data_IF_825134989142
#
_entry.id   IF_825134989142
#
_cell.length_a   1.000
_cell.length_b   1.000
_cell.length_c   1.000
_cell.angle_alpha   90.00
_cell.angle_beta   90.00
_cell.angle_gamma   90.00
#
_symmetry.space_group_name_H-M   'P 1'
#
loop_
_entity.id
_entity.type
_entity.pdbx_description
1 polymer ?
#
# COMPACT_ATOMS: atom_id res chain seq x y z
N UNK A 1 26.25 -33.28 13.78
CA UNK A 1 25.45 -34.39 14.75
C UNK A 1 24.51 -32.90 15.54
N UNK A 2 25.33 -32.07 15.59
CA UNK A 2 24.57 -31.23 16.95
C UNK A 2 23.89 -30.02 15.96
N UNK A 3 24.15 -29.42 14.94
CA UNK A 3 23.59 -29.10 13.54
C UNK A 3 22.42 -29.12 12.94
N UNK A 4 22.19 -30.51 12.99
CA UNK A 4 20.75 -31.29 11.96
C UNK A 4 19.89 -31.14 13.43
N UNK A 5 20.70 -31.28 14.42
CA UNK A 5 19.32 -31.42 15.31
C UNK A 5 18.56 -29.99 15.83
N UNK A 6 19.60 -28.91 15.57
CA UNK A 6 18.46 -27.44 15.81
C UNK A 6 18.03 -26.75 14.61
N UNK A 7 18.22 -27.75 13.45
CA UNK A 7 17.26 -27.70 12.21
C UNK A 7 16.29 -28.12 12.00
N UNK A 8 15.96 -29.74 12.82
CA UNK A 8 15.23 -30.19 12.95
C UNK A 8 14.25 -29.43 13.64
N UNK A 9 14.57 -29.21 15.08
CA UNK A 9 14.25 -28.52 16.06
C UNK A 9 12.98 -27.17 15.71
N UNK A 10 13.90 -26.15 15.37
CA UNK A 10 13.29 -24.93 14.34
C UNK A 10 12.00 -25.30 12.94
N UNK A 11 12.13 -26.17 12.83
CA UNK A 11 11.39 -26.94 11.60
C UNK A 11 10.45 -27.65 12.18
N UNK A 12 10.44 -28.11 13.21
CA UNK A 12 9.57 -28.59 14.42
C UNK A 12 8.22 -27.43 14.75
N UNK A 13 9.59 -25.79 15.46
CA UNK A 13 8.87 -25.19 16.04
C UNK A 13 7.98 -24.33 15.11
N UNK A 14 8.19 -24.18 13.66
CA UNK A 14 7.65 -23.76 12.90
C UNK A 14 6.45 -24.30 12.31
N UNK A 15 6.22 -25.27 12.02
CA UNK A 15 5.47 -26.65 11.85
C UNK A 15 4.05 -25.68 13.09
N UNK A 16 4.86 -26.00 14.14
CA UNK A 16 3.77 -25.95 15.09
C UNK A 16 3.42 -24.41 15.41
N UNK A 17 3.93 -23.27 15.66
CA UNK A 17 3.51 -22.27 15.26
C UNK A 17 2.38 -21.71 13.95
N UNK A 18 2.39 -22.59 12.80
CA UNK A 18 1.71 -22.27 11.67
C UNK A 18 0.48 -23.69 11.95
N UNK A 19 0.67 -24.47 12.59
CA UNK A 19 -0.84 -24.61 13.41
C UNK A 19 -1.83 -24.07 14.11
N UNK A 20 -0.80 -23.58 15.46
CA UNK A 20 -1.40 -23.13 16.21
C UNK A 20 -2.18 -21.78 15.82
N UNK A 21 -1.45 -20.96 14.86
CA UNK A 21 -1.93 -19.84 14.38
C UNK A 21 -2.82 -19.96 13.97
N UNK A 22 -3.23 -21.13 12.24
CA UNK A 22 -4.47 -21.67 11.73
C UNK A 22 -5.53 -22.31 13.11
N UNK A 23 -5.31 -22.50 14.53
CA UNK A 23 -6.19 -22.71 14.89
C UNK A 23 -6.80 -21.53 15.97
N UNK A 24 -5.50 -20.72 15.94
CA UNK A 24 -6.10 -19.12 16.98
C UNK A 24 -7.02 -18.28 15.88
N UNK A 25 -6.81 -18.31 14.18
CA UNK A 25 -8.28 -17.54 13.60
C UNK A 25 -9.14 -18.38 13.20
N UNK A 26 -9.55 -20.04 13.52
CA UNK A 26 -10.89 -20.38 13.66
C UNK A 26 -12.13 -20.49 14.79
N UNK A 27 -11.78 -19.51 15.74
CA UNK A 27 -12.76 -19.10 16.38
C UNK A 27 -13.50 -18.14 16.61
N UNK A 28 -12.86 -17.22 15.86
CA UNK A 28 -14.02 -15.78 15.06
C UNK A 28 -14.50 -16.01 13.80
N UNK A 29 -15.64 -16.10 13.68
CA UNK A 29 -16.72 -16.16 12.55
C UNK A 29 -15.71 -15.76 10.94
N UNK A 30 -15.57 -17.26 10.37
CA UNK A 30 -16.20 -16.49 8.65
C UNK A 30 -14.81 -15.91 7.94
N UNK A 31 -13.72 -16.15 7.50
CA UNK A 31 -12.82 -16.40 6.50
C UNK A 31 -12.30 -17.38 5.92
N UNK A 32 -13.50 -18.50 5.24
CA UNK A 32 -12.53 -19.32 4.75
C UNK A 32 -11.62 -19.09 3.49
N UNK A 33 -10.24 -18.91 3.98
CA UNK A 33 -9.53 -19.19 2.52
C UNK A 33 -9.32 -20.18 2.01
N UNK A 34 -10.02 -20.34 0.87
CA UNK A 34 -9.83 -21.32 -0.34
C UNK A 34 -8.79 -21.35 -0.73
N UNK A 35 -8.15 -22.65 -0.15
CA UNK A 35 -6.82 -22.66 -0.74
C UNK A 35 -7.01 -22.61 -2.59
N UNK A 36 -6.61 -21.80 -2.91
CA UNK A 36 -6.59 -21.56 -4.41
C UNK A 36 -5.61 -22.35 -4.94
N UNK A 37 -5.55 -23.50 -5.46
CA UNK A 37 -4.49 -24.08 -6.51
C UNK A 37 -3.64 -22.92 -7.37
N UNK A 38 -2.66 -22.79 -6.67
CA UNK A 38 -1.95 -21.80 -7.56
C UNK A 38 -1.47 -22.16 -8.85
N UNK A 39 -2.61 -21.95 -9.81
CA UNK A 39 -1.86 -22.31 -11.16
C UNK A 39 -1.33 -20.98 -11.21
N UNK A 40 0.19 -20.39 -11.91
CA UNK A 40 0.70 -19.53 -12.13
C UNK A 40 0.05 -18.37 -11.91
N UNK A 41 -0.16 -17.53 -11.13
CA UNK A 41 -1.15 -16.19 -10.92
C UNK A 41 0.76 -15.33 -11.36
N UNK A 42 0.08 -14.11 -12.08
CA UNK A 42 0.43 -12.98 -12.34
C UNK A 42 0.51 -12.02 -11.01
N UNK A 43 1.90 -11.72 -10.28
CA UNK A 43 1.71 -11.26 -9.45
C UNK A 43 2.15 -9.46 -9.30
N UNK A 44 0.84 -9.22 -9.16
CA UNK A 44 1.35 -7.48 -9.40
C UNK A 44 -0.22 -6.50 -8.79
N UNK A 45 0.68 -5.82 -7.68
CA UNK A 45 -0.39 -4.59 -6.95
C UNK A 45 -1.28 -3.67 -7.57
N UNK A 46 -0.80 -3.38 -8.40
CA UNK A 46 -1.02 -1.95 -9.82
C UNK A 46 -2.48 -2.92 -10.12
N UNK A 47 -3.46 -2.21 -9.82
CA UNK A 47 -4.70 -2.15 -10.97
C UNK A 47 -4.94 -2.15 -12.05
N UNK A 48 -3.79 -1.36 -12.69
CA UNK A 48 -3.69 -1.15 -14.17
C UNK A 48 -3.31 -1.95 -14.76
N UNK A 49 -2.44 -3.17 -14.23
CA UNK A 49 -2.03 -4.46 -14.82
C UNK A 49 -2.46 -5.45 -14.96
N UNK A 50 -3.10 -5.36 -14.12
CA UNK A 50 -4.23 -6.73 -14.29
C UNK A 50 -4.84 -7.23 -15.23
N UNK A 51 -5.31 -6.00 -16.34
CA UNK A 51 -6.12 -6.28 -17.56
C UNK A 51 -5.40 -5.61 -19.02
N UNK A 52 -5.59 -6.22 -19.99
CA UNK A 52 -6.35 -5.42 -21.02
C UNK A 52 -7.27 -4.46 -20.88
N UNK A 53 -7.39 -3.66 -20.74
CA UNK A 53 -8.83 -2.70 -20.44
C UNK A 53 -9.94 -3.12 -21.79
N UNK A 54 -10.33 -3.50 -21.74
CA UNK A 54 -11.62 -3.52 -22.76
C UNK A 54 -12.76 -2.30 -22.26
N UNK A 55 -12.99 -1.25 -22.83
CA UNK A 55 -14.15 -0.33 -22.27
C UNK A 55 -15.20 -0.55 -22.15
N UNK A 56 -15.76 -1.95 -22.68
CA UNK A 56 -16.95 -2.75 -22.86
C UNK A 56 -17.50 -3.25 -21.60
N UNK A 57 -16.18 -3.65 -20.77
CA UNK A 57 -16.88 -4.32 -19.45
C UNK A 57 -17.94 -3.37 -18.59
N UNK A 58 -18.73 -4.42 -18.07
CA UNK A 58 -19.97 -4.46 -17.29
C UNK A 58 -19.30 -3.36 -15.74
N UNK A 59 -19.29 -2.54 -15.16
CA UNK A 59 -18.89 -1.83 -13.77
C UNK A 59 -17.18 -1.59 -14.20
N UNK A 60 -16.90 -1.69 -15.09
CA UNK A 60 -15.46 -1.14 -15.07
C UNK A 60 -15.48 0.25 -15.84
N UNK A 61 -14.79 1.47 -15.28
CA UNK A 61 -14.51 2.88 -15.87
C UNK A 61 -12.94 2.56 -15.75
N UNK A 62 -12.61 3.31 -16.85
CA UNK A 62 -11.36 3.92 -17.51
C UNK A 62 -11.00 4.70 -17.85
N UNK A 63 -10.06 5.87 -17.71
CA UNK A 63 -9.86 7.32 -17.99
C UNK A 63 -8.68 7.51 -17.76
N UNK A 64 -7.85 7.99 -18.70
CA UNK A 64 -6.30 8.93 -18.51
C UNK A 64 -6.81 10.40 -18.79
N UNK A 65 -6.06 11.16 -18.17
CA UNK A 65 -6.21 12.67 -17.79
C UNK A 65 -4.76 13.14 -17.48
N UNK A 66 -4.09 14.01 -18.58
CA UNK A 66 -2.91 14.46 -18.37
C UNK A 66 -2.90 15.53 -16.87
N UNK A 67 -1.65 15.14 -16.25
CA UNK A 67 -1.38 15.87 -15.39
C UNK A 67 0.23 16.98 -15.08
N UNK A 68 0.13 18.03 -15.01
CA UNK A 68 1.80 18.99 -15.00
C UNK A 68 2.61 18.20 -14.99
N UNK A 69 2.69 17.22 -14.38
CA UNK A 69 4.03 16.23 -13.49
C UNK A 69 3.83 14.70 -14.49
N UNK A 70 3.21 14.36 -15.13
CA UNK A 70 2.54 12.93 -16.02
C UNK A 70 1.51 12.73 -16.42
N UNK A 71 1.07 11.40 -15.84
CA UNK A 71 -0.52 11.02 -16.38
C UNK A 71 -1.31 10.42 -15.28
N UNK A 72 -2.31 10.49 -15.12
CA UNK A 72 -3.36 9.91 -14.54
C UNK A 72 -3.94 8.92 -15.30
N UNK A 73 -3.88 7.34 -14.41
CA UNK A 73 -4.90 6.51 -15.21
C UNK A 73 -6.25 6.00 -14.00
N UNK A 74 -7.05 6.26 -14.37
CA UNK A 74 -8.29 6.14 -13.38
C UNK A 74 -9.16 4.56 -13.83
N UNK A 75 -9.37 3.89 -12.72
CA UNK A 75 -9.95 2.77 -12.74
C UNK A 75 -10.65 2.84 -11.45
N UNK A 76 -12.24 2.46 -11.89
CA UNK A 76 -13.78 2.61 -10.70
C UNK A 76 -14.01 1.16 -11.30
N UNK A 77 -14.33 0.47 -10.21
CA UNK A 77 -15.00 -0.37 -10.22
C UNK A 77 -15.70 -0.68 -9.63
N UNK A 78 -17.71 -0.85 -9.92
CA UNK A 78 -18.52 -0.83 -9.25
C UNK A 78 -19.58 -1.90 -9.39
N UNK A 79 -19.42 -3.02 -9.72
CA UNK A 79 -19.73 -3.99 -10.10
C UNK A 79 -19.22 -5.39 -9.49
N UNK A 80 -20.09 -6.48 -8.76
CA UNK A 80 -19.06 -7.75 -8.39
C UNK A 80 -18.47 -8.55 -9.88
N UNK A 81 -19.00 -8.12 -11.24
CA UNK A 81 -18.35 -7.94 -12.65
C UNK A 81 -17.21 -8.08 -12.74
N UNK A 82 -17.10 -6.59 -12.59
CA UNK A 82 -15.85 -6.15 -12.55
C UNK A 82 -14.65 -6.05 -11.74
N UNK A 83 -15.47 -6.64 -10.61
CA UNK A 83 -14.49 -6.89 -9.32
C UNK A 83 -13.81 -8.69 -10.13
N UNK A 84 -14.35 -9.19 -10.36
CA UNK A 84 -14.00 -10.74 -11.22
C UNK A 84 -12.88 -10.30 -12.14
N UNK A 85 -13.55 -9.56 -13.13
CA UNK A 85 -13.00 -9.11 -14.41
C UNK A 85 -11.30 -8.50 -13.91
N UNK A 86 -11.16 -7.78 -13.13
CA UNK A 86 -9.82 -6.91 -12.33
C UNK A 86 -9.54 -7.81 -11.64
N UNK A 87 -9.90 -8.50 -10.90
CA UNK A 87 -9.36 -9.19 -9.92
C UNK A 87 -9.11 -7.97 -8.03
N UNK A 88 -9.67 -7.25 -8.42
CA UNK A 88 -9.80 -6.38 -7.20
C UNK A 88 -10.61 -5.81 -6.61
N UNK A 89 -11.27 -5.38 -5.54
CA UNK A 89 -12.33 -5.34 -5.14
C UNK A 89 -13.12 -3.62 -5.50
N UNK A 90 -14.27 -3.58 -5.21
CA UNK A 90 -15.25 -2.28 -6.07
C UNK A 90 -14.86 -1.31 -5.06
N UNK A 91 -14.31 -0.67 -6.20
CA UNK A 91 -13.91 0.99 -5.61
C UNK A 91 -12.74 2.08 -6.84
N UNK A 92 -12.13 2.85 -6.39
CA UNK A 92 -11.25 3.72 -7.40
C UNK A 92 -9.81 3.00 -6.98
N UNK A 93 -8.75 3.13 -8.13
CA UNK A 93 -7.64 3.19 -8.35
C UNK A 93 -6.96 4.34 -9.17
N UNK A 94 -5.98 5.28 -8.88
CA UNK A 94 -6.01 6.04 -9.65
C UNK A 94 -4.09 6.31 -9.26
N UNK A 95 -3.51 5.94 -10.23
CA UNK A 95 -1.97 5.58 -11.00
C UNK A 95 -2.03 6.90 -11.26
N UNK A 96 -0.82 7.20 -11.06
CA UNK A 96 -0.16 8.52 -11.40
C UNK A 96 1.15 7.84 -11.99
N UNK A 97 1.23 8.06 -12.93
CA UNK A 97 2.80 7.66 -14.11
C UNK A 97 3.45 9.16 -13.96
N UNK A 98 4.56 9.33 -13.43
CA UNK A 98 5.65 10.00 -13.29
C UNK A 98 6.78 9.55 -14.33
N UNK A 99 7.99 11.10 -14.70
CA UNK A 99 9.23 10.20 -15.13
C UNK A 99 9.96 9.18 -13.64
N UNK A 100 10.69 8.68 -14.49
CA UNK A 100 11.27 7.66 -13.09
C UNK A 100 12.13 8.96 -11.90
N UNK A 101 11.16 8.29 -10.84
CA UNK A 101 11.48 9.36 -9.60
C UNK A 101 12.88 10.04 -9.34
N UNK A 102 14.38 9.28 -9.51
CA UNK A 102 15.45 8.93 -9.28
C UNK A 102 15.80 10.76 -10.34
N UNK A 103 14.75 10.82 -11.23
CA UNK A 103 15.39 11.68 -12.45
C UNK A 103 14.55 13.15 -12.44
N UNK A 104 13.32 13.38 -11.58
CA UNK A 104 12.89 14.34 -11.00
C UNK A 104 13.63 15.33 -10.78
N UNK A 105 13.42 16.64 -11.07
CA UNK A 105 13.78 17.80 -10.66
C UNK A 105 12.56 18.00 -9.32
N UNK A 106 12.94 19.22 -9.12
CA UNK A 106 12.19 20.07 -7.80
C UNK A 106 10.95 20.44 -8.37
N UNK A 107 10.71 20.93 -9.78
CA UNK A 107 9.43 21.64 -9.99
C UNK A 107 8.85 20.32 -10.52
N UNK A 108 9.03 18.76 -11.18
CA UNK A 108 8.19 17.78 -10.97
C UNK A 108 7.94 17.40 -9.92
N UNK A 109 8.74 17.11 -8.70
CA UNK A 109 8.37 16.77 -7.24
C UNK A 109 7.52 17.59 -7.07
N UNK A 110 7.52 18.82 -6.94
CA UNK A 110 6.47 19.41 -6.54
C UNK A 110 5.24 19.71 -7.26
N UNK A 111 4.76 19.95 -8.43
CA UNK A 111 3.54 19.56 -9.28
C UNK A 111 3.28 17.94 -8.97
N UNK A 112 4.21 17.01 -8.61
CA UNK A 112 3.36 15.68 -7.84
C UNK A 112 2.72 15.72 -6.41
N UNK A 113 3.62 16.42 -5.52
CA UNK A 113 2.79 16.80 -4.15
C UNK A 113 1.59 17.21 -4.73
N UNK A 114 1.50 18.12 -5.49
CA UNK A 114 0.11 18.64 -5.77
C UNK A 114 -1.21 17.95 -6.19
N UNK A 115 -0.87 17.14 -7.14
CA UNK A 115 -1.73 16.18 -7.84
C UNK A 115 -2.05 14.97 -6.62
N UNK A 116 -1.13 14.51 -5.99
CA UNK A 116 -1.69 13.39 -5.16
C UNK A 116 -2.29 14.35 -3.99
N UNK A 117 -1.96 15.70 -3.76
CA UNK A 117 -2.66 16.26 -2.06
C UNK A 117 -4.02 16.42 -2.81
N UNK A 118 -4.19 16.86 -3.99
CA UNK A 118 -5.58 16.77 -4.83
C UNK A 118 -6.34 15.35 -4.85
N UNK A 119 -5.78 14.50 -5.38
CA UNK A 119 -6.33 13.00 -5.24
C UNK A 119 -6.62 12.92 -4.30
N UNK A 120 -5.72 12.98 -2.61
CA UNK A 120 -6.51 12.52 -1.96
C UNK A 120 -7.56 13.46 -1.10
N UNK A 121 -8.03 14.47 -1.36
CA UNK A 121 -8.61 15.15 -1.28
C UNK A 121 -10.32 14.67 -2.52
N UNK A 122 -9.90 14.10 -2.86
CA UNK A 122 -11.05 13.84 -4.21
C UNK A 122 -11.35 12.67 -3.52
N UNK A 123 -10.93 11.66 -3.20
CA UNK A 123 -11.14 10.43 -3.01
C UNK A 123 -11.66 10.51 -1.98
N UNK A 124 -10.94 11.02 -0.64
CA UNK A 124 -12.32 11.51 0.40
C UNK A 124 -13.51 11.58 0.46
N UNK A 125 -13.87 12.71 -0.51
CA UNK A 125 -14.66 12.94 -0.47
C UNK A 125 -15.92 12.10 -1.75
N UNK A 126 -15.40 11.56 -2.36
CA UNK A 126 -15.95 10.09 -3.11
C UNK A 126 -16.07 9.15 -2.34
N UNK A 127 -15.16 8.97 -1.37
CA UNK A 127 -16.00 8.14 -0.01
C UNK A 127 -16.67 8.78 1.13
N UNK A 128 -17.06 9.64 0.47
CA UNK A 128 -17.97 10.43 1.86
C UNK A 128 -17.32 11.17 3.21
N UNK A 129 -16.10 10.83 2.99
CA UNK A 129 -15.61 10.94 4.62
C UNK A 129 -15.02 12.30 4.42
N UNK A 130 -15.13 13.25 5.89
CA UNK A 130 -14.55 14.02 6.52
C UNK A 130 -13.49 13.64 7.26
N UNK A 131 -11.94 13.70 6.83
CA UNK A 131 -11.18 13.23 7.50
C UNK A 131 -10.41 14.70 8.59
N UNK A 132 -11.69 13.96 9.68
CA UNK A 132 -11.23 15.39 10.86
C UNK A 132 -9.73 14.54 11.58
N UNK A 133 -10.08 13.33 11.92
CA UNK A 133 -8.85 12.58 12.93
C UNK A 133 -7.94 11.64 11.36
N UNK A 134 -6.97 11.62 11.38
CA UNK A 134 -6.12 10.44 10.38
C UNK A 134 -5.23 9.93 11.11
N UNK A 135 -5.53 8.47 10.34
CA UNK A 135 -4.33 7.68 11.28
C UNK A 135 -3.53 6.85 9.98
N UNK A 136 -1.68 7.40 10.15
CA UNK A 136 -0.93 7.18 9.04
C UNK A 136 -0.30 6.14 9.31
N UNK A 137 -0.54 5.13 8.54
CA UNK A 137 0.57 4.08 8.58
C UNK A 137 1.59 3.61 7.69
N UNK A 138 2.77 3.59 8.15
CA UNK A 138 3.65 3.15 6.93
C UNK A 138 4.10 1.92 6.90
N UNK A 139 3.90 1.34 6.45
CA UNK A 139 4.00 -0.16 6.33
C UNK A 139 5.56 -0.79 5.39
N UNK A 140 5.97 -2.04 5.90
CA UNK A 140 6.90 -2.62 5.75
C UNK A 140 8.46 -2.63 6.00
N UNK A 141 9.51 -3.05 6.00
CA UNK A 141 10.36 -2.91 6.30
C UNK A 141 11.76 -2.23 6.48
N UNK A 142 12.21 -1.30 7.32
CA UNK A 142 13.02 0.04 7.11
C UNK A 142 14.05 -0.71 6.91
N UNK A 143 14.87 -1.96 7.15
CA UNK A 143 15.77 -2.24 7.19
C UNK A 143 16.38 -2.84 5.35
N UNK A 144 15.18 -2.92 4.97
CA UNK A 144 14.93 -3.59 3.40
C UNK A 144 14.50 -2.70 2.56
N UNK A 145 15.53 -1.98 1.89
CA UNK A 145 15.15 -0.50 0.82
C UNK A 145 13.83 -0.51 -0.17
N UNK A 146 13.51 -1.70 -0.62
CA UNK A 146 12.53 -2.01 -1.71
C UNK A 146 11.37 -2.12 -1.12
N UNK A 147 11.24 -2.48 0.58
CA UNK A 147 9.91 -2.42 1.41
C UNK A 147 10.32 -1.44 2.14
N UNK A 148 10.74 -0.30 1.88
CA UNK A 148 10.87 0.47 3.02
C UNK A 148 10.30 2.25 2.74
N UNK A 149 9.35 2.44 1.71
CA UNK A 149 8.36 3.51 1.38
C UNK A 149 7.77 3.54 2.09
N UNK A 150 6.89 2.91 2.84
CA UNK A 150 5.85 3.13 3.87
C UNK A 150 6.21 3.93 4.96
N UNK A 151 7.44 2.85 5.35
CA UNK A 151 8.36 3.92 6.88
C UNK A 151 8.99 5.26 6.51
N UNK A 152 9.99 5.12 5.26
CA UNK A 152 10.69 6.67 4.69
C UNK A 152 9.15 7.97 4.82
N UNK A 153 8.33 7.54 4.03
CA UNK A 153 7.21 8.23 3.76
C UNK A 153 6.82 8.42 5.11
N UNK A 154 6.16 8.10 5.88
CA UNK A 154 5.44 8.25 7.28
C UNK A 154 6.60 8.59 7.75
N UNK A 155 8.12 8.66 8.20
CA UNK A 155 8.64 9.37 8.81
C UNK A 155 8.85 10.61 8.96
N UNK A 156 8.38 11.16 7.28
CA UNK A 156 8.39 12.25 7.09
C UNK A 156 6.79 13.24 6.89
N UNK A 157 5.87 12.53 7.37
CA UNK A 157 4.32 12.87 7.51
C UNK A 157 4.32 14.02 8.60
N UNK A 158 3.51 14.88 9.14
CA UNK A 158 4.17 15.58 10.16
C UNK A 158 3.16 15.54 11.25
N UNK A 159 2.79 14.93 12.23
CA UNK A 159 1.89 14.74 13.23
C UNK A 159 1.12 15.77 13.94
N UNK A 160 -0.13 16.09 13.68
CA UNK A 160 -0.51 17.10 14.59
C UNK A 160 -1.28 17.09 15.34
N UNK A 161 -2.22 15.81 16.20
CA UNK A 161 -3.17 15.31 16.79
C UNK A 161 -2.59 15.33 18.50
N UNK A 162 -1.22 15.89 18.92
CA UNK A 162 -1.00 16.11 19.82
C UNK A 162 -1.00 17.43 20.29
N UNK A 163 -0.82 18.60 19.42
CA UNK A 163 -1.23 19.99 19.22
C UNK A 163 -2.44 20.24 20.04
N UNK A 164 -3.24 19.40 19.31
CA UNK A 164 -5.12 19.59 20.09
C UNK A 164 -4.83 19.46 21.66
N UNK A 165 -4.59 18.57 21.71
CA UNK A 165 -3.94 18.25 23.54
C UNK A 165 -3.64 19.25 24.06
N UNK A 166 -2.01 19.94 23.43
CA UNK A 166 -1.56 21.19 24.07
C UNK A 166 -2.36 22.20 24.06
N UNK A 167 -2.91 23.09 23.10
CA UNK A 167 -3.59 24.08 23.10
C UNK A 167 -4.81 24.17 21.31
N UNK A 168 -5.89 23.50 22.27
CA UNK A 168 -7.32 23.40 21.68
C UNK A 168 -7.10 24.82 20.50
N UNK A 169 -7.56 25.81 21.30
CA UNK A 169 -7.70 27.23 20.28
C UNK A 169 -6.41 27.39 19.51
N UNK A 170 -5.20 27.22 19.56
CA UNK A 170 -4.52 27.27 18.87
C UNK A 170 -4.62 26.44 17.54
N UNK A 171 -4.95 25.13 17.89
CA UNK A 171 -4.77 23.84 16.69
C UNK A 171 -6.59 24.29 16.17
N UNK A 172 -7.45 24.62 16.69
CA UNK A 172 -8.56 25.04 15.14
C UNK A 172 -8.43 26.41 14.69
N UNK A 173 -7.20 27.15 15.10
CA UNK A 173 -7.00 28.10 14.01
C UNK A 173 -6.22 27.10 12.89
N UNK A 174 -5.23 26.35 12.88
CA UNK A 174 -4.40 26.00 12.08
C UNK A 174 -5.15 25.40 10.78
N UNK A 175 -6.49 25.20 11.31
CA UNK A 175 -7.43 24.40 9.85
C UNK A 175 -7.02 22.99 9.49
N UNK A 176 -6.14 22.47 10.24
CA UNK A 176 -5.63 21.49 9.99
C UNK A 176 -6.55 20.06 10.46
N UNK A 177 -6.22 18.57 9.84
CA UNK A 177 -6.88 17.22 10.36
C UNK A 177 -5.72 17.17 11.64
N UNK A 178 -6.39 16.13 12.15
CA UNK A 178 -5.35 15.62 14.01
C UNK A 178 -5.13 14.45 13.21
N UNK A 179 -3.30 14.03 12.74
CA UNK A 179 -2.89 13.23 11.91
C UNK A 179 -2.01 12.60 13.22
N UNK A 180 -2.20 11.24 13.46
CA UNK A 180 -1.65 10.28 13.84
C UNK A 180 -0.45 9.43 13.34
N UNK A 181 0.97 9.11 13.18
CA UNK A 181 1.35 8.50 12.50
C UNK A 181 1.88 7.43 13.47
N UNK A 182 1.49 5.80 12.73
CA UNK A 182 2.34 4.85 12.95
C UNK A 182 3.36 4.07 12.00
N UNK A 183 4.52 3.13 12.78
CA UNK A 183 5.45 2.07 11.90
C UNK A 183 5.17 1.40 12.77
N UNK A 184 4.32 -0.11 12.43
CA UNK A 184 4.12 -1.66 13.15
C UNK A 184 5.26 -1.84 13.07
N UNK A 185 6.05 -2.22 11.73
CA UNK A 185 7.19 -2.48 11.62
C UNK A 185 6.16 -3.86 10.76
N UNK A 186 7.14 -5.39 10.84
CA UNK A 186 6.71 -6.09 9.97
C UNK A 186 6.95 -7.36 11.32
N UNK A 187 6.18 -8.69 11.45
CA UNK A 187 5.76 -9.75 11.83
C UNK A 187 7.21 -10.58 12.67
N UNK A 188 8.05 -10.40 11.80
CA UNK A 188 9.19 -11.07 12.04
C UNK A 188 10.31 -10.43 12.80
N UNK A 189 10.18 -8.65 12.72
CA UNK A 189 10.70 -8.11 13.17
C UNK A 189 10.19 -8.13 14.69
N UNK A 190 8.78 -7.75 15.01
CA UNK A 190 8.25 -7.23 16.16
C UNK A 190 7.01 -8.32 17.02
N UNK A 191 7.31 -9.61 16.31
CA UNK A 191 6.49 -10.83 16.68
C UNK A 191 4.68 -10.31 16.63
N UNK A 192 4.28 -9.16 16.02
CA UNK A 192 3.07 -8.59 16.03
C UNK A 192 2.17 -8.47 14.60
N UNK A 193 1.07 -9.28 14.40
CA UNK A 193 0.53 -9.10 13.26
C UNK A 193 0.47 -7.27 12.29
N UNK A 194 0.45 -6.93 11.61
CA UNK A 194 0.77 -5.87 11.20
C UNK A 194 -1.10 -5.07 11.63
N UNK A 195 -2.08 -5.62 11.20
CA UNK A 195 -3.03 -5.33 10.96
C UNK A 195 -3.44 -4.86 12.59
N UNK A 196 -3.04 -6.40 13.59
CA UNK A 196 -3.32 -5.94 14.68
C UNK A 196 -2.67 -5.05 15.30
N UNK A 197 -2.01 -4.61 15.16
CA UNK A 197 -1.55 -2.98 15.29
C UNK A 197 -1.83 -1.78 15.13
N UNK A 198 -2.11 -1.97 13.79
CA UNK A 198 -3.26 -0.95 13.11
C UNK A 198 -4.12 -0.73 13.57
N UNK A 199 -5.31 -2.01 14.06
CA UNK A 199 -6.85 -2.31 14.70
C UNK A 199 -6.87 -1.69 15.82
N UNK A 200 -5.76 -2.08 16.89
CA UNK A 200 -5.97 -2.00 17.88
C UNK A 200 -5.61 0.25 18.42
N UNK A 201 -4.80 0.31 17.66
CA UNK A 201 -4.73 1.63 17.76
C UNK A 201 -5.89 3.01 17.17
N UNK A 202 -6.39 2.09 16.23
CA UNK A 202 -7.68 2.73 15.27
C UNK A 202 -8.56 2.71 16.28
N UNK A 203 -9.05 1.37 17.01
CA UNK A 203 -9.92 1.33 18.10
C UNK A 203 -9.84 2.14 19.37
N UNK A 204 -8.71 2.60 19.69
CA UNK A 204 -8.28 3.45 20.80
C UNK A 204 -8.51 5.42 20.46
N UNK A 205 -8.26 5.71 19.07
CA UNK A 205 -7.86 6.86 18.49
C UNK A 205 -9.34 7.22 17.72
N UNK A 206 -10.06 6.29 17.39
CA UNK A 206 -11.20 6.49 16.32
C UNK A 206 -10.57 7.35 15.26
N UNK A 207 -9.81 6.99 14.18
CA UNK A 207 -10.01 7.98 13.19
C UNK A 207 -10.94 7.70 11.99
N UNK A 208 -11.25 8.77 11.25
CA UNK A 208 -12.50 9.38 10.45
C UNK A 208 -11.69 8.44 9.15
N UNK A 209 -10.24 8.41 8.78
CA UNK A 209 -9.74 7.94 7.76
C UNK A 209 -8.23 7.03 8.14
N UNK A 210 -7.70 6.41 7.26
CA UNK A 210 -6.71 5.72 7.94
C UNK A 210 -5.87 5.96 6.36
N UNK A 211 -4.92 6.57 6.02
CA UNK A 211 -3.94 6.40 5.15
C UNK A 211 -2.68 5.40 5.38
N UNK A 212 -2.95 4.05 4.56
CA UNK A 212 -2.05 3.02 4.59
C UNK A 212 -0.97 3.23 3.35
N UNK A 213 0.71 3.25 4.05
CA UNK A 213 1.51 3.61 2.77
C UNK A 213 2.32 2.61 2.74
N UNK A 214 2.85 1.81 1.23
CA UNK A 214 3.29 0.76 0.94
C UNK A 214 3.97 0.76 0.03
N UNK A 215 5.32 -0.39 0.04
CA UNK A 215 5.69 -0.95 -1.54
C UNK A 215 5.16 -1.55 -1.83
N UNK A 216 4.80 -1.83 -4.00
CA UNK A 216 3.90 -2.75 -4.45
C UNK A 216 5.18 -3.77 -4.99
N UNK A 217 4.81 -4.75 -5.67
CA UNK A 217 5.40 -5.32 -6.49
C UNK A 217 4.42 -4.98 -8.02
N UNK A 218 5.11 -4.70 -9.07
CA UNK A 218 5.12 -4.60 -10.63
C UNK A 218 4.76 -5.36 -11.15
N UNK A 219 4.59 -5.71 -12.39
CA UNK A 219 5.14 -6.69 -13.78
C UNK A 219 5.83 -6.09 -14.66
N UNK A 220 5.26 -4.97 -14.65
CA UNK A 220 6.32 -4.48 -16.02
C UNK A 220 7.73 -3.37 -15.21
N UNK A 221 8.40 -3.53 -15.78
CA UNK A 221 9.51 -2.81 -15.45
C UNK A 221 9.64 -1.37 -15.31
N UNK A 222 8.55 -0.81 -16.36
CA UNK A 222 8.44 0.40 -17.10
C UNK A 222 7.93 1.05 -15.58
N UNK A 223 7.29 0.32 -14.70
CA UNK A 223 6.48 0.81 -13.36
C UNK A 223 6.87 0.80 -12.09
N UNK A 224 8.38 0.90 -12.27
CA UNK A 224 9.27 0.66 -11.18
C UNK A 224 9.97 1.68 -11.06
N UNK A 225 9.55 2.83 -10.02
CA UNK A 225 9.70 3.75 -9.70
C UNK A 225 9.43 4.99 -10.44
N UNK A 226 8.33 4.42 -10.81
CA UNK A 226 7.44 5.67 -12.35
C UNK A 226 5.89 5.80 -11.48
N UNK A 227 5.54 5.54 -10.87
CA UNK A 227 4.15 5.11 -10.41
C UNK A 227 4.04 5.45 -9.18
N UNK A 228 3.05 6.09 -8.85
CA UNK A 228 1.98 6.20 -7.34
C UNK A 228 0.76 5.51 -7.44
N UNK A 229 -0.04 4.50 -7.22
CA UNK A 229 -0.89 4.14 -6.73
C UNK A 229 -1.98 4.81 -5.94
N UNK A 230 -2.60 5.04 -5.96
CA UNK A 230 -3.80 5.40 -4.72
C UNK A 230 -4.75 4.84 -4.89
N UNK A 231 -5.82 3.81 -3.46
CA UNK A 231 -6.78 3.01 -3.73
C UNK A 231 -8.35 3.76 -2.56
N UNK A 232 -9.20 3.30 -3.07
CA UNK A 232 -10.08 3.41 -1.77
C UNK A 232 -10.42 2.35 -1.16
N UNK A 233 -9.81 1.14 -1.47
CA UNK A 233 -10.10 -0.05 -0.87
C UNK A 233 -8.88 -0.81 0.08
N UNK A 234 -8.36 -0.16 0.72
CA UNK A 234 -7.55 -0.19 1.12
C UNK A 234 -5.66 -1.24 0.75
N UNK A 235 -5.02 -1.99 1.63
CA UNK A 235 -4.33 -2.54 0.73
C UNK A 235 -4.08 -4.09 1.43
N UNK A 236 -3.39 -5.08 0.99
CA UNK A 236 -3.30 -6.25 0.85
C UNK A 236 -1.89 -6.63 1.17
N UNK A 237 -1.23 -5.98 1.98
CA UNK A 237 0.60 -6.40 2.32
C UNK A 237 1.21 -7.82 2.09
N UNK A 238 2.18 -7.69 1.31
CA UNK A 238 2.62 -9.08 0.33
C UNK A 238 1.96 -9.55 -0.53
N UNK A 239 0.55 -8.91 -0.96
CA UNK A 239 -0.07 -9.59 -2.33
C UNK A 239 0.64 -9.78 -3.41
N UNK A 240 1.40 -8.68 -3.73
CA UNK A 240 1.92 -8.99 -5.05
C UNK A 240 3.66 -9.36 -5.27
N UNK A 241 3.90 -9.73 -3.69
CA UNK A 241 4.87 -10.65 -3.86
C UNK A 241 4.28 -12.47 -3.49
N UNK A 242 3.61 -12.61 -3.67
CA UNK A 242 2.67 -13.86 -3.31
C UNK A 242 2.56 -14.41 -2.07
N UNK A 243 3.24 -13.60 -0.99
CA UNK A 243 2.80 -13.73 0.89
C UNK A 243 1.54 -13.02 0.80
N UNK A 244 0.54 -12.93 0.60
CA UNK A 244 -0.80 -12.39 1.12
C UNK A 244 -1.09 -12.27 2.48
N UNK A 245 -1.00 -10.94 3.32
CA UNK A 245 -1.07 -11.24 4.72
C UNK A 245 -3.38 -10.48 4.28
N UNK A 246 -3.39 -10.42 5.91
CA UNK A 246 -4.83 -10.33 6.05
C UNK A 246 -4.77 -8.49 5.55
N UNK A 247 -5.28 -8.21 4.61
CA UNK A 247 -6.34 -7.11 4.22
C UNK A 247 -6.17 -6.13 5.16
N UNK A 248 -6.19 -4.75 5.22
CA UNK A 248 -5.94 -3.56 6.00
C UNK A 248 -7.07 -2.61 5.05
N UNK A 249 -8.02 -2.38 5.85
CA UNK A 249 -9.15 -1.85 4.79
C UNK A 249 -10.56 -1.81 5.83
N UNK A 250 -11.50 -1.06 5.77
CA UNK A 250 -12.34 -0.87 6.16
C UNK A 250 -12.83 -1.65 7.15
N UNK A 251 -13.02 -3.13 6.70
CA UNK A 251 -14.14 -4.06 7.94
C UNK A 251 -13.20 -4.59 8.17
N UNK A 252 -11.44 -4.42 8.37
CA UNK A 252 -10.38 -5.35 9.17
C UNK A 252 -10.02 -4.20 9.61
N UNK A 253 -9.59 -2.81 9.30
CA UNK A 253 -9.35 -1.95 10.50
C UNK A 253 -10.46 -1.19 11.10
N UNK A 254 -11.43 -1.03 10.71
CA UNK A 254 -12.62 -0.38 11.45
C UNK A 254 -12.45 1.06 11.01
N UNK A 255 -11.82 1.81 10.25
CA UNK A 255 -12.67 3.15 9.54
C UNK A 255 -12.35 3.18 7.94
N UNK A 256 -12.69 3.46 7.53
CA UNK A 256 -12.40 3.74 5.78
C UNK A 256 -10.73 3.77 5.75
N UNK A 257 -10.29 3.05 4.73
CA UNK A 257 -8.38 3.16 4.31
C UNK A 257 -8.45 3.59 3.09
N UNK A 258 -7.90 4.54 2.93
CA UNK A 258 -7.13 4.98 1.74
C UNK A 258 -5.68 4.17 1.75
N UNK A 259 -5.29 3.38 0.61
CA UNK A 259 -3.82 3.06 0.36
C UNK A 259 -2.99 3.79 -0.88
N UNK A 260 -2.08 4.16 0.07
CA UNK A 260 -0.96 4.81 -1.37
C UNK A 260 0.40 3.84 -1.56
N UNK A 261 0.58 3.90 -2.78
CA UNK A 261 1.25 2.90 -3.17
C UNK A 261 2.71 2.99 -4.18
N UNK A 262 4.11 2.47 -4.04
CA UNK A 262 4.72 2.65 -5.19
C UNK A 262 5.70 1.65 -5.42
N UNK A 263 5.29 1.11 -6.60
CA UNK A 263 6.09 -0.27 -7.09
C UNK A 263 7.93 -0.31 -7.20
N UNK A 264 8.33 -0.40 -6.34
CA UNK A 264 9.58 -0.82 -5.76
C UNK A 264 10.19 -2.52 -6.64
N UNK A 265 9.38 -3.49 -6.75
CA UNK A 265 10.09 -4.73 -7.10
C UNK A 265 9.28 -5.16 -8.12
N UNK A 266 9.75 -5.83 -9.18
CA UNK A 266 8.88 -7.27 -9.98
C UNK A 266 9.32 -8.35 -9.88
N UNK A 267 8.95 -9.19 -9.80
CA UNK A 267 9.28 -10.98 -10.33
C UNK A 267 10.38 -11.04 -11.38
N UNK A 268 11.57 -11.92 -11.14
CA UNK A 268 12.27 -11.93 -11.99
C UNK A 268 12.18 -12.70 -13.31
N UNK A 269 11.20 -13.49 -13.23
CA UNK A 269 10.07 -14.40 -14.09
C UNK A 269 9.88 -13.88 -15.15
N UNK A 270 9.64 -12.16 -14.80
CA UNK A 270 8.84 -11.82 -16.40
C UNK A 270 10.24 -11.24 -17.69
N UNK A 271 11.21 -11.35 -16.70
CA UNK A 271 12.36 -10.83 -18.01
C UNK A 271 12.80 -12.27 -18.31
N UNK A 272 12.35 -13.29 -18.05
CA UNK A 272 12.86 -14.64 -18.65
C UNK A 272 11.33 -14.94 -20.06
N UNK A 273 12.39 -15.65 -20.70
CA UNK A 273 11.78 -16.39 -22.06
C UNK A 273 11.14 -17.94 -21.42
N UNK A 274 9.73 -18.12 -21.67
CA UNK A 274 8.90 -19.05 -21.29
C UNK A 274 9.50 -20.40 -21.42
N UNK A 275 11.07 -20.41 -21.71
CA UNK A 275 11.84 -22.07 -22.06
C UNK A 275 12.97 -22.03 -20.56
N UNK A 276 13.36 -20.96 -20.37
CA UNK A 276 14.16 -20.25 -18.94
C UNK A 276 13.07 -20.31 -17.33
N UNK A 277 11.72 -19.92 -17.87
CA UNK A 277 10.32 -19.67 -16.62
C UNK A 277 10.37 -20.94 -15.25
N UNK A 278 11.44 -20.66 -14.10
CA UNK A 278 11.30 -21.62 -13.05
C UNK A 278 10.85 -22.71 -12.89
N UNK A 279 11.10 -24.28 -13.50
CA UNK A 279 9.95 -25.05 -12.56
C UNK A 279 9.11 -24.45 -11.35
N UNK A 280 8.32 -25.42 -11.45
CA UNK A 280 7.01 -25.00 -10.67
C UNK A 280 7.93 -25.68 -9.15
N UNK A 281 7.61 -25.04 -7.61
CA UNK A 281 8.33 -24.99 -6.55
C UNK A 281 9.59 -24.14 -5.93
N UNK A 282 10.09 -23.30 -6.97
CA UNK A 282 11.54 -22.66 -7.01
C UNK A 282 10.58 -21.43 -5.76
N UNK A 283 11.80 -20.75 -5.00
CA UNK A 283 11.41 -19.89 -4.83
C UNK A 283 10.85 -18.44 -5.60
N UNK A 284 10.42 -17.42 -5.51
CA UNK A 284 10.34 -15.98 -6.31
C UNK A 284 11.52 -15.77 -6.07
N UNK A 285 12.33 -14.92 -7.35
CA UNK A 285 12.94 -13.82 -7.04
C UNK A 285 12.63 -12.79 -7.37
N UNK A 286 12.53 -11.53 -6.45
CA UNK A 286 12.32 -10.27 -6.63
C UNK A 286 13.23 -9.49 -7.57
N UNK A 287 13.20 -8.28 -8.58
CA UNK A 287 14.39 -7.48 -8.53
C UNK A 287 13.82 -5.85 -8.48
N UNK A 288 14.76 -4.87 -8.12
CA UNK A 288 14.64 -3.86 -7.91
C UNK A 288 15.34 -2.92 -9.07
N UNK A 289 15.16 -1.58 -9.12
CA UNK A 289 15.75 -1.14 -9.58
C UNK A 289 17.25 -0.69 -8.73
N UNK A 290 18.69 -0.20 -9.98
CA UNK A 290 19.64 -0.14 -9.03
C UNK A 290 19.81 1.30 -8.68
N UNK A 291 18.91 2.50 -8.89
CA UNK A 291 18.54 3.54 -8.34
C UNK A 291 17.81 3.43 -6.76
N UNK A 292 17.41 1.98 -6.54
CA UNK A 292 16.28 2.40 -5.29
C UNK A 292 16.35 3.12 -4.40
N UNK A 293 17.18 3.28 -3.94
CA UNK A 293 17.86 4.46 -2.86
C UNK A 293 16.84 6.00 -2.97
N UNK A 294 17.43 6.58 -3.94
CA UNK A 294 17.19 7.64 -4.66
C UNK A 294 15.54 7.87 -4.96
N UNK A 295 14.84 6.44 -5.19
CA UNK A 295 13.36 6.15 -5.53
C UNK A 295 12.91 6.57 -4.44
N UNK A 296 13.16 5.73 -3.53
CA UNK A 296 12.71 5.74 -2.13
C UNK A 296 12.64 7.20 -1.36
N UNK A 297 13.46 7.36 -1.54
CA UNK A 297 13.46 9.33 -0.83
C UNK A 297 12.73 9.96 -1.82
N UNK A 298 12.65 10.18 -3.21
CA UNK A 298 11.81 11.28 -3.96
C UNK A 298 10.40 10.85 -3.74
N UNK A 299 9.54 9.38 -4.06
CA UNK A 299 8.52 8.73 -3.67
C UNK A 299 7.85 9.07 -2.29
N UNK A 300 8.84 9.22 -0.85
CA UNK A 300 8.74 9.00 -0.03
C UNK A 300 8.75 10.85 0.40
N UNK A 301 9.35 11.90 -0.15
CA UNK A 301 9.07 12.83 -0.15
C UNK A 301 7.34 13.65 -0.82
N UNK A 302 7.23 12.80 -1.86
CA UNK A 302 5.96 13.19 -3.21
C UNK A 302 5.15 12.90 -1.91
N UNK A 303 4.65 11.45 -1.74
CA UNK A 303 3.67 11.30 -0.53
C UNK A 303 3.35 11.41 0.65
N UNK A 304 4.79 12.26 1.40
CA UNK A 304 4.66 12.76 2.53
C UNK A 304 4.16 14.17 2.41
N UNK A 305 4.35 14.54 1.20
CA UNK A 305 4.13 15.93 0.85
C UNK A 305 3.02 16.56 0.64
N UNK A 306 2.41 15.53 0.25
CA UNK A 306 0.91 14.99 -0.46
C UNK A 306 0.24 15.22 0.95
N UNK A 307 0.28 14.16 1.80
CA UNK A 307 -0.26 14.15 2.63
C UNK A 307 -0.46 15.25 3.45
N UNK A 308 0.65 15.76 3.67
CA UNK A 308 1.17 17.32 4.74
C UNK A 308 0.30 18.60 3.89
N UNK A 309 0.13 18.09 2.81
CA UNK A 309 -0.49 19.33 1.80
C UNK A 309 -2.31 19.31 1.91
N UNK A 310 -2.48 17.96 1.99
CA UNK A 310 -3.54 17.76 1.66
C UNK A 310 -4.52 17.43 3.15
N UNK A 311 -4.01 17.65 4.29
CA UNK A 311 -4.30 17.47 5.75
C UNK A 311 -3.62 17.87 6.79
N UNK A 312 -2.31 18.26 6.70
CA UNK A 312 -1.76 18.46 8.19
C UNK A 312 -1.53 20.42 7.59
N UNK A 313 -0.47 20.70 8.20
CA UNK A 313 -0.35 22.34 8.88
C UNK A 313 0.23 23.16 7.51
N UNK A 314 0.03 22.85 5.99
CA UNK A 314 0.19 23.37 4.96
C UNK A 314 -1.05 23.28 4.10
N UNK A 315 -1.84 22.93 4.38
CA UNK A 315 -3.04 22.86 3.52
C UNK A 315 -3.41 24.59 3.12
N UNK A 316 -3.56 24.03 1.53
CA UNK A 316 -3.98 25.43 0.85
C UNK A 316 -5.22 25.24 0.56
N UNK A 317 -5.77 26.52 1.17
CA UNK A 317 -7.20 26.76 1.06
C UNK A 317 -7.75 26.80 0.05
#
# INVERSE_FOLDING_TARGET
MQFDHIFTLMNTILSLVDNKLAHFYKEDEMYTVRNSTFTGGVYTDLACERRRVDPKEDGVSYKKEYAACGLWERIEITSKAGERSIGRPMGFYDTLLLPRMDLCDGETVSDAITEISGELISLAEKMRVTPERILVVGLGNAALTPDSIGVVSASSVKPTSHLRNFDESMFLKLACSEISVIRPGVLHETGIDTLCSVRGIAERIRPDLIIAIDSLAARSAERLGTTVQISSTGITPGGGIGAPKMPINESTAGAPVIAIGVPTVMDSDYFLVDEMRRPEGRSAMFVAPKEINEIVTVAAEIISGGINRAFGLYRVH
#
